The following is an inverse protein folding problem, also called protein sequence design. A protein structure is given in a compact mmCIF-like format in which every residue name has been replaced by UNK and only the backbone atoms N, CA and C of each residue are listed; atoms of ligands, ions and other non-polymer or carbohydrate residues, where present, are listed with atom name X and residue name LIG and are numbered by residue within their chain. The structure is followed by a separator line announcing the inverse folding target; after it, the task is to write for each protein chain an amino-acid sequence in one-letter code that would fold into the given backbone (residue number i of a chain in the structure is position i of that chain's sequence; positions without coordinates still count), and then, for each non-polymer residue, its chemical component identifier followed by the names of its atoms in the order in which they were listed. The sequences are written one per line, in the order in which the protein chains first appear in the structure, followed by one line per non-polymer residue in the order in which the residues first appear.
data_IF_242657454209
#
_entry.id   IF_242657454209
#
_cell.length_a   1.000
_cell.length_b   1.000
_cell.length_c   1.000
_cell.angle_alpha   90.00
_cell.angle_beta   90.00
_cell.angle_gamma   90.00
#
_symmetry.space_group_name_H-M   'P 1'
#
loop_
_entity.id
_entity.type
_entity.pdbx_description
1 polymer ?
#
# COMPACT_ATOMS: atom_id res chain seq x y z
N UNK A 1 -8.52 -22.93 8.85
CA UNK A 1 -9.28 -21.17 8.91
C UNK A 1 -8.56 -20.19 8.65
N UNK A 2 -6.71 -20.12 8.90
CA UNK A 2 -5.78 -19.13 7.98
C UNK A 2 -5.87 -18.93 6.63
N UNK A 3 -5.88 -20.06 6.34
CA UNK A 3 -5.58 -20.40 4.80
C UNK A 3 -6.49 -19.84 3.93
N UNK A 4 -7.68 -19.79 4.68
CA UNK A 4 -8.25 -19.87 3.36
C UNK A 4 -8.82 -18.11 3.18
N UNK A 5 -8.94 -17.46 4.26
CA UNK A 5 -8.97 -15.71 4.62
C UNK A 5 -7.48 -15.16 3.93
N UNK A 6 -6.47 -15.78 3.98
CA UNK A 6 -5.17 -15.26 3.30
C UNK A 6 -5.33 -15.62 1.80
N UNK A 7 -5.71 -16.81 1.08
CA UNK A 7 -6.46 -16.94 -0.13
C UNK A 7 -7.83 -15.83 -1.11
N UNK A 8 -8.70 -15.19 -0.12
CA UNK A 8 -9.63 -14.63 -0.30
C UNK A 8 -8.86 -13.31 -0.56
N UNK A 9 -7.97 -13.17 0.52
CA UNK A 9 -7.81 -11.51 0.74
C UNK A 9 -6.60 -11.23 -0.49
N UNK A 10 -5.70 -12.36 -1.57
CA UNK A 10 -5.16 -12.54 -2.62
C UNK A 10 -5.71 -12.75 -3.95
N UNK A 11 -7.23 -12.98 -3.84
CA UNK A 11 -7.91 -13.23 -4.74
C UNK A 11 -8.67 -11.33 -5.01
N UNK A 12 -9.28 -11.24 -3.84
CA UNK A 12 -9.75 -9.45 -3.91
C UNK A 12 -9.04 -8.74 -4.47
N UNK A 13 -7.53 -9.07 -4.27
CA UNK A 13 -6.40 -7.94 -4.63
C UNK A 13 -6.17 -7.95 -6.11
N UNK A 14 -5.94 -9.46 -6.51
CA UNK A 14 -5.91 -9.48 -8.05
C UNK A 14 -7.06 -8.79 -8.99
N UNK A 15 -8.12 -9.03 -8.73
CA UNK A 15 -8.93 -9.11 -9.11
C UNK A 15 -9.00 -6.82 -9.20
N UNK A 16 -9.33 -6.21 -8.16
CA UNK A 16 -8.51 -4.72 -8.04
C UNK A 16 -7.93 -4.00 -9.05
N UNK A 17 -6.55 -4.73 -8.86
CA UNK A 17 -5.52 -4.58 -10.22
C UNK A 17 -6.20 -5.06 -11.59
N UNK A 18 -6.99 -5.98 -11.75
CA UNK A 18 -7.55 -6.17 -13.05
C UNK A 18 -8.41 -4.72 -13.84
N UNK A 19 -9.24 -4.78 -12.37
CA UNK A 19 -10.40 -3.67 -13.04
C UNK A 19 -10.21 -2.54 -12.66
N UNK A 20 -9.45 -1.83 -12.06
CA UNK A 20 -8.61 0.12 -11.72
C UNK A 20 -7.11 -0.38 -11.54
N UNK A 21 -6.06 -0.72 -12.53
CA UNK A 21 -4.87 -0.95 -12.53
C UNK A 21 -4.02 0.63 -12.24
N UNK A 22 -4.58 1.58 -12.40
CA UNK A 22 -4.52 3.26 -12.22
C UNK A 22 -5.05 3.42 -10.87
N UNK A 23 -5.85 2.89 -10.43
CA UNK A 23 -6.64 3.84 -9.23
C UNK A 23 -5.55 3.91 -7.91
N UNK A 24 -5.51 4.56 -7.44
CA UNK A 24 -4.16 5.14 -6.35
C UNK A 24 -5.21 4.59 -5.04
N UNK A 25 -6.40 4.68 -5.12
CA UNK A 25 -6.98 3.69 -3.62
C UNK A 25 -6.41 2.17 -3.61
N UNK A 26 -6.71 1.64 -4.98
CA UNK A 26 -6.29 0.36 -5.33
C UNK A 26 -4.54 0.26 -4.74
N UNK A 27 -4.04 0.64 -5.00
CA UNK A 27 -2.65 0.31 -4.61
C UNK A 27 -2.44 1.04 -3.23
N UNK A 28 -3.37 2.10 -2.69
CA UNK A 28 -2.94 2.04 -1.30
C UNK A 28 -3.66 0.81 -0.10
N UNK A 29 -4.66 0.32 -0.76
CA UNK A 29 -4.92 -1.41 0.03
C UNK A 29 -4.17 -2.11 -0.30
N UNK A 30 -3.58 -1.98 -1.42
CA UNK A 30 -2.37 -3.08 -1.51
C UNK A 30 -1.30 -3.62 -0.69
N UNK A 31 -1.05 -1.54 -0.55
CA UNK A 31 0.13 -1.43 0.85
C UNK A 31 -0.48 -1.58 1.81
N UNK A 32 -1.57 -0.91 2.09
CA UNK A 32 -1.87 -1.81 3.59
C UNK A 32 -1.91 -3.08 3.51
N UNK A 33 -2.01 -4.37 2.98
CA UNK A 33 -2.35 -5.37 3.02
C UNK A 33 -0.83 -6.36 2.87
N UNK A 34 0.03 -5.50 2.20
CA UNK A 34 1.53 -5.99 2.39
C UNK A 34 2.27 -5.38 3.59
N UNK A 35 1.66 -3.79 4.08
CA UNK A 35 2.41 -3.53 5.74
C UNK A 35 1.66 -4.61 6.72
N UNK A 36 0.35 -5.02 7.05
CA UNK A 36 0.38 -6.27 7.64
C UNK A 36 1.00 -7.63 7.64
N UNK A 37 1.10 -7.43 6.56
CA UNK A 37 2.07 -8.85 5.92
C UNK A 37 3.66 -8.80 6.42
N UNK A 38 3.83 -7.61 7.16
CA UNK A 38 5.59 -7.35 7.46
C UNK A 38 6.33 -7.74 6.07
N UNK A 39 5.97 -6.69 4.67
CA UNK A 39 6.41 -6.64 3.56
C UNK A 39 6.81 -5.84 3.29
N UNK A 40 7.06 -4.44 4.02
CA UNK A 40 7.73 -3.45 3.77
C UNK A 40 8.06 -2.76 2.33
N UNK A 41 9.22 -3.85 1.69
CA UNK A 41 8.82 -3.20 0.66
C UNK A 41 8.00 -3.14 -0.15
N UNK A 42 7.20 -3.96 -0.29
CA UNK A 42 5.74 -4.37 -1.62
C UNK A 42 5.17 -3.10 -1.35
N UNK A 43 4.81 -3.16 0.08
CA UNK A 43 4.17 -2.09 0.78
C UNK A 43 4.67 -0.54 0.46
N UNK A 44 5.66 -0.15 0.23
CA UNK A 44 6.57 1.16 -0.13
C UNK A 44 6.28 1.29 -1.76
N UNK A 45 6.39 0.32 -2.66
CA UNK A 45 6.09 0.21 -4.10
C UNK A 45 4.57 0.66 -4.44
N UNK A 46 3.67 -0.15 -3.89
CA UNK A 46 2.38 0.56 -4.15
C UNK A 46 2.13 1.76 -3.33
N UNK A 47 2.76 1.98 -2.10
CA UNK A 47 2.71 3.44 -1.81
C UNK A 47 3.44 4.01 -2.67
N UNK A 48 3.82 4.45 -3.95
CA UNK A 48 4.21 5.06 -4.47
C UNK A 48 3.63 4.98 -5.24
N UNK A 49 3.11 3.87 -6.01
CA UNK A 49 2.19 4.20 -7.41
C UNK A 49 1.40 5.11 -6.88
N UNK A 50 0.59 4.55 -5.67
CA UNK A 50 -0.27 5.03 -5.24
C UNK A 50 -0.81 6.88 -5.46
N UNK A 51 0.20 7.24 -5.15
CA UNK A 51 1.12 8.84 -5.09
C UNK A 51 1.15 9.32 -6.42
N UNK A 52 2.08 8.46 -7.69
CA UNK A 52 2.07 8.40 -8.54
C UNK A 52 0.32 8.98 -8.93
N UNK A 53 -0.32 7.69 -9.25
CA UNK A 53 -1.80 8.31 -9.79
C UNK A 53 -2.83 9.10 -9.06
N UNK A 54 -2.25 10.00 -7.78
CA UNK A 54 -3.02 10.99 -7.39
C UNK A 54 -3.24 11.01 -5.79
N UNK A 55 -2.94 10.48 -5.12
CA UNK A 55 -3.06 10.13 -3.52
C UNK A 55 -2.29 11.00 -3.25
N UNK A 56 -2.55 12.25 -2.53
CA UNK A 56 -1.84 13.75 -1.85
C UNK A 56 -1.36 13.52 -0.91
N UNK A 57 -2.38 13.05 -0.10
CA UNK A 57 -2.19 13.15 1.29
C UNK A 57 -1.20 12.47 1.92
N UNK A 58 -0.26 13.07 2.04
CA UNK A 58 0.58 12.70 2.94
C UNK A 58 0.98 12.05 4.03
N UNK A 59 -0.03 12.86 5.24
CA UNK A 59 -0.50 13.26 6.30
C UNK A 59 -1.08 11.96 6.62
N UNK A 60 -2.02 11.52 5.59
CA UNK A 60 -2.64 10.35 5.81
C UNK A 60 -2.42 9.12 6.06
N UNK A 61 -0.91 9.07 4.75
CA UNK A 61 -0.10 8.20 4.72
C UNK A 61 0.76 7.83 5.98
N UNK A 62 1.36 9.07 6.72
CA UNK A 62 1.76 8.92 7.65
C UNK A 62 1.17 8.15 9.00
N UNK A 63 -0.03 8.89 8.89
CA UNK A 63 -1.07 8.05 9.77
C UNK A 63 -1.74 7.12 9.79
N UNK A 64 -1.71 6.32 8.69
CA UNK A 64 -1.94 5.10 8.67
C UNK A 64 -1.80 4.02 9.51
N UNK A 65 -2.72 3.43 9.99
CA UNK A 65 -1.98 2.58 11.63
C UNK A 65 -1.22 1.15 10.72
N UNK A 66 -0.98 1.00 9.57
CA UNK A 66 -0.55 -0.56 8.82
C UNK A 66 0.76 0.61 8.72
N UNK A 67 0.78 1.44 8.51
CA UNK A 67 2.38 2.44 7.80
C UNK A 67 3.44 2.83 8.83
N UNK A 68 2.69 2.94 10.11
CA UNK A 68 3.81 3.29 11.36
C UNK A 68 4.95 2.67 11.52
N UNK A 69 5.43 1.43 11.21
CA UNK A 69 6.18 0.16 11.25
C UNK A 69 6.89 1.09 9.72
N UNK A 70 6.58 1.39 8.98
CA UNK A 70 7.25 2.29 7.85
C UNK A 70 8.01 3.87 8.46
N UNK A 71 7.53 4.42 9.07
CA UNK A 71 8.08 5.45 9.32
C UNK A 71 9.25 5.86 9.32
N UNK A 72 10.17 5.04 10.11
CA UNK A 72 11.76 5.20 9.66
C UNK A 72 12.46 4.51 8.56
N UNK A 73 11.86 3.83 7.54
CA UNK A 73 12.24 3.72 6.35
C UNK A 73 13.01 4.94 5.14
N UNK A 74 14.00 4.92 4.82
CA UNK A 74 14.40 5.74 4.47
C UNK A 74 13.69 6.37 2.62
N UNK A 75 13.32 5.22 2.59
CA UNK A 75 12.54 4.99 1.19
C UNK A 75 11.40 5.48 1.50
N UNK A 76 10.61 4.95 2.15
CA UNK A 76 9.00 5.46 2.31
C UNK A 76 8.94 7.22 2.85
N UNK A 77 10.10 7.88 3.19
CA UNK A 77 10.36 9.02 4.30
C UNK A 77 10.53 9.85 2.73
N UNK A 78 11.21 9.43 1.53
CA UNK A 78 11.93 9.72 0.39
C UNK A 78 10.39 10.01 -0.05
N UNK A 79 10.12 9.16 -0.98
CA UNK A 79 8.65 9.06 -1.43
C UNK A 79 7.68 10.06 -1.45
N UNK A 80 7.67 10.28 -0.04
CA UNK A 80 6.81 11.17 0.70
C UNK A 80 7.16 12.69 0.31
N UNK A 81 8.10 12.65 0.49
CA UNK A 81 9.15 14.54 0.27
C UNK A 81 9.17 14.29 -1.34
N UNK A 82 9.08 13.24 -2.20
CA UNK A 82 9.20 13.28 -3.88
C UNK A 82 8.21 13.76 -4.26
N UNK A 83 6.92 13.52 -4.33
CA UNK A 83 5.54 13.65 -4.74
C UNK A 83 5.14 14.77 -3.55
#
# INVERSE_FOLDING_TARGET
LREGKEKEATFAKDLLMVVSPKSPFVHYQLARGYARNNLPFKAIEHIEQAMQFGLKDKEFLRNTKEFKSLGTNKEFIRILKDY
#
